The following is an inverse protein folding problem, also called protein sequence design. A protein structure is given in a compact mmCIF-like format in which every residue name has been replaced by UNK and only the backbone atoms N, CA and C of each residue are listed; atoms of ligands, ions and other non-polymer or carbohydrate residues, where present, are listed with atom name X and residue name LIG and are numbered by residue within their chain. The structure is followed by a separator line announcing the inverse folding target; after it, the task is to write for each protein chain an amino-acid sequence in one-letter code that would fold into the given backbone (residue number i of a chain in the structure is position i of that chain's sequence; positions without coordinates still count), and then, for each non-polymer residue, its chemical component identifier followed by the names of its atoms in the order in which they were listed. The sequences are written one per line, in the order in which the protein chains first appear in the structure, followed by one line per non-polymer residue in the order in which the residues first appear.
data_IF_892707417490
#
_entry.id   IF_892707417490
#
_cell.length_a   1.000
_cell.length_b   1.000
_cell.length_c   1.000
_cell.angle_alpha   90.00
_cell.angle_beta   90.00
_cell.angle_gamma   90.00
#
_symmetry.space_group_name_H-M   'P 1'
#
loop_
_entity.id
_entity.type
_entity.pdbx_description
1 polymer ?
#
# COMPACT_ATOMS: atom_id res chain seq x y z
N UNK A 1 -8.01 2.17 46.47
CA UNK A 1 -8.22 2.58 45.14
C UNK A 1 -7.39 1.89 44.04
N UNK A 2 -7.60 1.26 42.76
CA UNK A 2 -6.86 1.56 41.61
C UNK A 2 -6.36 2.27 40.49
N UNK A 3 -7.33 3.38 40.75
CA UNK A 3 -7.15 4.65 40.15
C UNK A 3 -6.93 4.59 38.68
N UNK A 4 -7.71 4.04 37.87
CA UNK A 4 -7.26 3.85 36.39
C UNK A 4 -6.63 2.52 36.29
N UNK A 5 -6.09 2.24 37.28
CA UNK A 5 -5.51 0.59 36.88
C UNK A 5 -6.57 -0.31 37.46
N UNK A 6 -5.83 -1.80 36.92
CA UNK A 6 -6.79 -3.22 37.37
C UNK A 6 -6.63 -3.74 38.75
N UNK A 7 -7.67 -4.32 39.11
CA UNK A 7 -7.64 -5.03 40.52
C UNK A 7 -8.66 -4.44 41.31
N UNK A 8 -8.98 -4.95 42.40
CA UNK A 8 -10.33 -4.90 43.35
C UNK A 8 -10.00 -4.00 44.21
N UNK A 9 -10.43 -3.09 44.65
CA UNK A 9 -10.75 -2.19 46.17
C UNK A 9 -10.11 -2.90 47.14
N UNK A 10 -8.87 -2.87 47.75
CA UNK A 10 -8.36 -3.17 48.64
C UNK A 10 -8.80 -2.52 49.78
N UNK A 11 -9.34 -3.56 50.55
CA UNK A 11 -9.87 -2.76 51.97
C UNK A 11 -9.63 -3.31 53.24
N UNK A 12 -9.11 -3.01 54.17
CA UNK A 12 -8.58 -3.58 55.47
C UNK A 12 -9.44 -2.63 56.76
N UNK A 13 -9.69 -3.77 57.76
CA UNK A 13 -10.27 -2.88 59.44
C UNK A 13 -9.02 -2.67 60.29
N UNK A 14 -9.09 -1.88 60.75
CA UNK A 14 -8.14 -0.98 62.09
C UNK A 14 -9.16 -0.90 62.85
N UNK A 15 -8.12 -1.23 64.63
CA UNK A 15 -8.81 -0.62 65.27
C UNK A 15 -8.41 0.87 65.80
N UNK A 16 -9.57 1.96 66.16
CA UNK A 16 -9.45 3.36 65.89
C UNK A 16 -8.02 3.57 66.83
N UNK A 17 -6.82 4.42 66.39
CA UNK A 17 -5.80 4.94 67.10
C UNK A 17 -4.71 3.80 66.98
N UNK A 18 -4.62 2.44 66.59
CA UNK A 18 -3.47 1.98 66.29
C UNK A 18 -2.78 2.30 65.20
N UNK A 19 -1.83 2.25 64.92
CA UNK A 19 -0.81 1.97 63.77
C UNK A 19 -0.95 1.08 62.85
N UNK A 20 -1.19 1.54 61.24
CA UNK A 20 -1.21 0.27 60.41
C UNK A 20 -0.29 0.91 59.26
N UNK A 21 0.41 -0.16 58.24
CA UNK A 21 1.05 0.05 57.71
C UNK A 21 0.51 0.15 56.05
N UNK A 22 0.95 1.38 55.80
CA UNK A 22 0.41 1.49 54.11
C UNK A 22 0.99 0.66 52.99
N UNK A 23 -0.09 -0.21 52.58
CA UNK A 23 0.74 -1.34 51.47
C UNK A 23 1.00 -1.88 50.49
N UNK A 24 1.79 -2.12 50.02
CA UNK A 24 2.36 -1.55 48.20
C UNK A 24 0.94 -2.22 47.10
N UNK A 25 1.39 -1.66 46.01
CA UNK A 25 0.23 -2.07 45.02
C UNK A 25 0.34 -3.39 45.36
N UNK A 26 1.02 -3.99 44.94
CA UNK A 26 1.59 -5.55 44.96
C UNK A 26 0.34 -6.45 45.86
N UNK A 27 0.97 -6.12 47.30
CA UNK A 27 -0.27 -6.50 48.32
C UNK A 27 -1.52 -6.47 47.61
N UNK A 28 -1.89 -5.30 47.43
CA UNK A 28 -3.26 -5.00 46.75
C UNK A 28 -3.72 -5.57 45.70
N UNK A 29 -2.81 -6.51 44.84
CA UNK A 29 -3.06 -6.87 43.42
C UNK A 29 -3.82 -5.88 42.29
N UNK A 30 -3.34 -4.82 42.46
CA UNK A 30 -3.61 -3.58 41.81
C UNK A 30 -2.02 -3.93 40.40
N UNK A 31 -2.86 -3.15 39.40
CA UNK A 31 -1.72 -2.76 37.85
C UNK A 31 -2.25 -1.85 37.15
N UNK A 32 -1.23 -1.37 36.40
CA UNK A 32 -1.64 0.13 35.09
C UNK A 32 -0.85 -0.38 33.60
N UNK A 33 -1.51 -0.96 32.89
CA UNK A 33 -0.18 -1.24 32.21
C UNK A 33 0.25 -0.32 31.31
N UNK A 34 2.01 -0.16 31.24
CA UNK A 34 2.59 0.65 30.94
C UNK A 34 3.20 1.65 31.83
N UNK A 35 2.39 1.55 33.10
CA UNK A 35 2.68 2.63 34.11
C UNK A 35 3.72 1.64 35.76
N UNK A 36 4.32 2.25 36.42
CA UNK A 36 4.70 2.09 37.66
C UNK A 36 3.78 2.78 38.69
N UNK A 37 4.05 1.93 39.50
CA UNK A 37 3.22 2.23 41.04
C UNK A 37 4.50 3.40 41.40
N UNK A 38 3.76 4.33 42.30
CA UNK A 38 4.81 5.89 42.58
C UNK A 38 4.32 5.52 43.93
N UNK A 39 3.33 6.15 45.15
CA UNK A 39 2.76 5.79 45.70
C UNK A 39 1.08 6.10 46.27
N UNK A 40 0.52 6.13 47.06
CA UNK A 40 -1.04 6.29 47.58
C UNK A 40 -1.16 8.05 47.31
N UNK A 41 -1.74 8.56 47.66
CA UNK A 41 -2.68 9.47 47.08
C UNK A 41 -3.60 9.74 48.10
N UNK A 42 -4.64 10.90 49.01
CA UNK A 42 -5.80 11.37 49.49
C UNK A 42 -6.78 11.64 48.54
N UNK A 43 -6.28 12.37 47.46
CA UNK A 43 -7.48 12.53 46.06
C UNK A 43 -7.11 11.26 44.81
N UNK A 44 -8.17 11.28 44.17
CA UNK A 44 -7.90 10.73 43.01
C UNK A 44 -7.79 11.29 42.03
N UNK A 45 -7.06 12.78 41.63
CA UNK A 45 -6.32 13.22 40.63
C UNK A 45 -4.79 13.12 41.35
N UNK A 46 -4.46 12.77 42.33
CA UNK A 46 -3.23 12.88 42.84
C UNK A 46 -3.09 13.82 43.98
N UNK A 47 -3.49 14.21 44.43
CA UNK A 47 -3.31 15.97 45.08
C UNK A 47 -3.61 15.25 46.84
N UNK A 48 -3.40 16.03 47.44
CA UNK A 48 -3.83 15.75 48.94
C UNK A 48 -2.37 15.39 49.74
N UNK A 49 -2.34 14.39 50.79
CA UNK A 49 -1.54 13.99 51.26
C UNK A 49 -1.30 12.81 50.53
N UNK A 50 0.29 12.58 50.68
CA UNK A 50 0.95 11.96 49.69
C UNK A 50 1.83 10.44 51.03
N UNK A 51 1.06 8.80 50.58
CA UNK A 51 0.90 7.98 51.36
C UNK A 51 1.91 7.29 51.12
N UNK A 52 3.31 6.54 51.59
CA UNK A 52 4.07 5.83 50.70
C UNK A 52 4.26 4.34 51.46
N UNK A 53 4.45 3.51 50.68
CA UNK A 53 4.62 2.04 50.91
C UNK A 53 5.43 1.64 51.81
N UNK A 54 4.71 0.93 52.73
CA UNK A 54 6.24 0.73 54.10
C UNK A 54 5.64 1.89 55.50
N UNK A 55 5.06 2.69 54.75
CA UNK A 55 5.34 4.07 56.36
C UNK A 55 3.93 3.56 57.21
N UNK A 56 4.32 3.90 58.50
CA UNK A 56 2.95 3.75 59.77
C UNK A 56 2.02 5.14 59.58
N UNK A 57 0.65 4.68 59.75
CA UNK A 57 -0.28 5.59 60.00
C UNK A 57 -1.42 5.27 60.60
N UNK A 58 -1.34 6.22 61.95
CA UNK A 58 -2.81 5.78 62.88
C UNK A 58 -3.76 6.77 62.35
N UNK A 59 -4.90 5.65 62.08
CA UNK A 59 -6.12 5.96 61.78
C UNK A 59 -6.77 6.13 62.84
N UNK A 60 -7.60 7.41 62.82
CA UNK A 60 -8.59 7.88 63.58
C UNK A 60 -10.48 7.75 63.18
N UNK A 61 -10.35 7.92 61.96
CA UNK A 61 -11.83 8.06 60.68
C UNK A 61 -11.16 7.29 59.56
N UNK A 62 -12.30 6.29 58.84
CA UNK A 62 -11.87 5.68 57.76
C UNK A 62 -11.40 6.93 56.65
N UNK A 63 -10.34 5.77 56.08
CA UNK A 63 -9.45 6.74 55.32
C UNK A 63 -9.48 6.13 53.87
N UNK A 64 -9.68 6.48 52.47
CA UNK A 64 -9.33 6.14 51.75
C UNK A 64 -8.36 6.89 50.47
N UNK A 65 -7.54 5.87 49.84
CA UNK A 65 -6.39 6.46 49.14
C UNK A 65 -6.67 5.57 48.32
N UNK A 66 -5.95 6.50 46.91
CA UNK A 66 -5.92 6.18 45.87
C UNK A 66 -4.08 5.78 45.08
N UNK A 67 -4.16 4.95 44.26
CA UNK A 67 -3.10 4.81 43.48
C UNK A 67 -2.80 5.84 42.36
N UNK A 68 -1.25 6.16 42.66
CA UNK A 68 -0.42 6.84 41.75
C UNK A 68 0.34 6.21 40.72
N UNK A 69 0.38 6.80 39.56
CA UNK A 69 0.70 5.73 39.12
C UNK A 69 1.97 6.99 37.80
N UNK A 70 3.23 6.31 37.25
CA UNK A 70 3.85 7.06 36.42
C UNK A 70 3.99 6.24 35.16
N UNK A 71 3.96 7.19 33.82
CA UNK A 71 4.43 5.83 32.91
C UNK A 71 5.85 5.51 32.93
N UNK A 72 5.82 4.23 32.79
CA UNK A 72 7.34 3.57 32.21
C UNK A 72 7.54 3.95 30.98
N UNK A 73 8.30 4.53 30.65
CA UNK A 73 9.08 5.17 29.65
C UNK A 73 9.68 4.03 28.52
N UNK A 74 9.58 2.92 28.75
CA UNK A 74 9.49 2.07 27.60
C UNK A 74 8.41 1.24 27.00
N UNK A 75 7.37 1.70 27.57
CA UNK A 75 6.53 0.65 27.60
C UNK A 75 5.12 1.65 26.72
N UNK A 76 5.15 1.46 24.94
CA UNK A 76 3.85 2.06 24.59
C UNK A 76 3.33 1.22 23.17
N UNK A 77 2.32 1.55 22.86
CA UNK A 77 0.92 1.01 22.02
C UNK A 77 1.79 1.50 20.71
N UNK A 78 2.84 1.16 19.74
CA UNK A 78 2.92 1.42 18.20
C UNK A 78 1.63 1.90 17.27
N UNK A 79 1.06 2.91 16.43
CA UNK A 79 0.46 2.96 15.52
C UNK A 79 1.32 2.97 14.22
N UNK A 80 0.81 1.95 13.28
CA UNK A 80 2.08 2.17 12.26
C UNK A 80 1.64 2.53 11.05
N UNK A 81 1.84 2.92 10.06
CA UNK A 81 1.08 3.67 8.77
C UNK A 81 2.06 2.82 7.63
N UNK A 82 1.39 2.11 7.34
CA UNK A 82 1.81 1.56 5.56
C UNK A 82 1.34 1.93 4.48
N UNK A 83 2.32 2.24 3.23
CA UNK A 83 1.97 2.47 1.97
C UNK A 83 1.03 2.27 1.70
N UNK A 84 0.84 0.78 1.70
CA UNK A 84 -0.11 -0.23 0.97
C UNK A 84 0.04 0.08 -0.65
N UNK A 85 0.78 -0.33 -1.45
CA UNK A 85 1.39 -0.21 -2.82
C UNK A 85 1.59 1.30 -3.52
N UNK A 86 1.74 2.20 -2.36
CA UNK A 86 2.30 3.58 -2.76
C UNK A 86 3.63 3.84 -2.42
N UNK A 87 4.25 4.70 -2.79
CA UNK A 87 5.83 4.87 -2.60
C UNK A 87 6.15 5.69 -0.81
N UNK A 88 6.94 6.05 -0.53
CA UNK A 88 7.09 6.01 0.87
C UNK A 88 7.91 5.27 1.82
N UNK A 89 8.51 5.40 2.78
CA UNK A 89 8.46 4.31 4.07
C UNK A 89 7.06 4.42 5.36
N UNK A 90 7.32 3.33 6.29
CA UNK A 90 6.03 3.17 6.82
C UNK A 90 6.45 4.25 7.80
N UNK A 91 5.36 4.61 8.19
CA UNK A 91 5.51 5.80 9.36
C UNK A 91 4.76 4.95 10.75
N UNK A 92 5.85 5.35 12.18
CA UNK A 92 5.29 4.73 13.15
C UNK A 92 5.42 5.51 14.18
N UNK A 93 4.23 6.20 14.99
CA UNK A 93 4.17 7.03 16.15
C UNK A 93 3.86 6.06 17.39
N UNK A 94 4.85 5.89 18.45
CA UNK A 94 4.52 5.58 19.83
C UNK A 94 3.27 6.54 20.97
N UNK A 95 2.45 6.15 21.43
CA UNK A 95 1.60 6.27 22.59
C UNK A 95 1.49 5.92 23.49
N UNK A 96 1.45 6.56 24.38
CA UNK A 96 1.32 6.08 26.25
C UNK A 96 0.04 5.40 26.16
N UNK A 97 -0.35 4.39 26.97
CA UNK A 97 -1.47 3.83 27.32
C UNK A 97 -2.18 4.49 27.52
N UNK A 98 -3.62 4.37 26.99
CA UNK A 98 -4.78 6.00 27.81
C UNK A 98 -4.39 6.68 27.15
N UNK A 99 -3.81 7.26 26.57
CA UNK A 99 -3.45 8.47 25.46
C UNK A 99 -4.42 8.63 24.22
N UNK A 100 -4.58 9.44 23.99
CA UNK A 100 -5.43 9.75 22.68
C UNK A 100 -4.57 10.09 21.60
N UNK A 101 -4.32 9.23 20.39
CA UNK A 101 -3.70 9.64 19.02
C UNK A 101 -4.54 10.29 17.96
N UNK A 102 -4.19 11.14 17.10
CA UNK A 102 -4.64 11.68 16.00
C UNK A 102 -4.09 11.01 14.98
N UNK A 103 -5.31 10.27 14.24
CA UNK A 103 -4.67 9.60 13.07
C UNK A 103 -4.02 10.93 11.54
N UNK A 104 -2.97 10.39 11.01
CA UNK A 104 -2.08 11.21 10.34
C UNK A 104 -2.70 11.56 8.73
N UNK A 105 -1.86 12.29 8.20
CA UNK A 105 -2.23 12.17 6.45
C UNK A 105 -1.83 11.90 6.15
N UNK A 106 -1.84 11.44 4.59
CA UNK A 106 -0.28 10.71 4.46
C UNK A 106 0.56 11.75 3.91
N UNK A 107 0.39 12.91 3.33
CA UNK A 107 1.49 13.87 3.66
C UNK A 107 2.04 13.88 4.82
N UNK A 108 1.44 13.76 6.05
CA UNK A 108 2.21 13.98 7.30
C UNK A 108 3.18 12.70 7.44
N UNK A 109 2.72 11.47 6.62
CA UNK A 109 3.32 10.30 6.80
C UNK A 109 4.72 10.28 5.54
N UNK A 110 4.76 11.01 4.84
CA UNK A 110 5.17 11.34 3.42
C UNK A 110 5.60 9.84 2.54
N UNK A 111 4.20 9.38 1.81
CA UNK A 111 3.26 8.89 1.07
C UNK A 111 2.62 9.25 0.07
N UNK A 112 2.70 8.47 -1.01
CA UNK A 112 2.01 8.92 -2.33
C UNK A 112 2.06 7.68 -3.30
N UNK A 113 0.81 7.91 -4.41
CA UNK A 113 0.68 6.89 -5.09
C UNK A 113 0.45 7.50 -6.48
N UNK A 114 1.07 7.46 -7.08
CA UNK A 114 1.08 7.98 -8.86
C UNK A 114 -0.49 7.38 -9.51
N UNK A 115 -1.22 8.79 -10.00
CA UNK A 115 -2.48 8.55 -10.26
C UNK A 115 -3.15 8.16 -9.23
N UNK A 116 -3.48 8.34 -8.18
CA UNK A 116 -4.25 7.74 -6.65
C UNK A 116 -4.00 8.93 -6.03
N UNK A 117 -5.48 9.20 -5.16
CA UNK A 117 -5.54 10.23 -4.24
C UNK A 117 -6.03 9.43 -3.26
N UNK A 118 -5.40 9.63 -1.99
CA UNK A 118 -4.99 9.04 -0.34
C UNK A 118 -7.04 9.34 -0.20
N UNK A 119 -7.69 8.51 0.19
CA UNK A 119 -9.00 9.01 1.15
C UNK A 119 -9.34 8.58 2.60
N UNK A 120 -8.57 7.49 2.81
CA UNK A 120 -8.33 7.00 4.36
C UNK A 120 -7.35 5.96 4.70
N UNK A 121 -7.14 5.78 6.28
CA UNK A 121 -6.61 4.66 6.28
C UNK A 121 -7.40 3.25 6.58
N UNK A 122 -7.17 2.00 6.54
CA UNK A 122 -7.74 1.12 6.89
C UNK A 122 -7.14 -0.25 7.74
N UNK A 123 -7.75 -1.16 8.25
CA UNK A 123 -7.23 -1.94 9.46
C UNK A 123 -6.34 -3.12 8.78
N UNK A 124 -7.06 -3.39 7.43
CA UNK A 124 -6.37 -4.35 6.38
C UNK A 124 -5.93 -4.06 5.15
N UNK A 125 -5.15 -4.47 4.49
CA UNK A 125 -4.54 -3.98 3.50
C UNK A 125 -5.13 -3.91 2.10
N UNK A 126 -6.47 -4.84 1.93
CA UNK A 126 -7.63 -4.77 1.15
C UNK A 126 -8.44 -4.02 1.25
N UNK A 127 -8.71 -2.64 1.98
CA UNK A 127 -9.42 -2.03 2.24
C UNK A 127 -10.27 -2.48 3.11
N UNK A 128 -10.53 -3.38 3.64
CA UNK A 128 -11.29 -3.83 4.80
C UNK A 128 -11.14 -3.89 6.33
N UNK A 129 -12.09 -4.16 6.91
CA UNK A 129 -12.30 -3.60 8.05
C UNK A 129 -12.20 -2.39 8.83
N UNK A 130 -11.96 -2.30 9.84
CA UNK A 130 -12.02 -0.55 10.54
C UNK A 130 -11.41 0.86 9.55
N UNK A 131 -12.05 1.48 8.92
CA UNK A 131 -11.54 2.81 8.36
C UNK A 131 -11.68 3.59 9.60
N UNK A 132 -10.04 4.50 9.07
CA UNK A 132 -9.61 5.67 9.56
C UNK A 132 -8.91 6.78 8.91
N UNK A 133 -10.27 7.89 9.24
CA UNK A 133 -9.99 8.90 8.70
C UNK A 133 -9.13 9.95 9.03
N UNK A 134 -8.35 10.26 8.41
CA UNK A 134 -7.20 11.59 8.90
C UNK A 134 -8.05 12.44 9.25
N UNK A 135 -7.11 12.97 10.93
CA UNK A 135 -7.43 13.99 11.63
C UNK A 135 -8.68 13.34 12.93
N UNK A 136 -9.08 12.42 12.54
CA UNK A 136 -10.02 11.64 13.91
C UNK A 136 -8.93 11.23 15.24
N UNK A 137 -9.58 11.10 16.22
CA UNK A 137 -8.88 10.57 17.46
C UNK A 137 -8.87 9.16 17.89
N UNK A 138 -8.20 8.29 17.75
CA UNK A 138 -8.60 7.24 18.88
C UNK A 138 -7.78 7.16 19.98
N UNK A 139 -7.49 6.34 20.87
CA UNK A 139 -7.07 5.79 22.39
C UNK A 139 -6.23 4.05 21.95
N UNK A 140 -5.38 3.99 21.52
CA UNK A 140 -5.30 2.66 21.14
C UNK A 140 -4.90 1.66 22.47
N UNK A 141 -5.76 0.61 22.42
CA UNK A 141 -5.52 -0.73 23.55
C UNK A 141 -4.45 -1.88 23.24
N UNK A 142 -3.86 -1.63 21.84
CA UNK A 142 -2.43 -2.50 21.46
C UNK A 142 -1.68 -2.01 20.53
N UNK A 143 -0.62 -2.31 20.06
CA UNK A 143 0.11 -2.10 18.73
C UNK A 143 -1.17 -2.37 17.47
N UNK A 144 -1.28 -1.14 16.51
CA UNK A 144 -1.92 -1.38 15.80
C UNK A 144 -1.21 -1.04 14.38
N UNK A 145 -1.66 -1.60 13.10
CA UNK A 145 -1.15 -1.25 11.69
C UNK A 145 -2.15 -1.01 11.30
N UNK A 146 -2.00 0.25 10.23
CA UNK A 146 -3.07 0.89 9.17
C UNK A 146 -2.88 1.29 8.02
N UNK A 147 -3.03 0.66 6.71
CA UNK A 147 -2.67 0.53 5.77
C UNK A 147 -3.64 1.84 4.69
N UNK A 148 -2.85 2.50 3.72
CA UNK A 148 -3.39 3.59 3.13
C UNK A 148 -4.20 3.25 2.18
N UNK A 149 -5.62 3.75 2.05
CA UNK A 149 -6.56 3.35 0.88
C UNK A 149 -6.31 4.60 -0.30
N UNK A 150 -6.26 4.30 -1.53
CA UNK A 150 -5.72 4.74 -2.40
C UNK A 150 -7.15 4.53 -3.31
N UNK A 151 -7.67 5.67 -4.10
CA UNK A 151 -8.49 5.86 -5.05
C UNK A 151 -7.62 6.66 -6.75
N UNK A 152 -8.46 6.05 -7.57
CA UNK A 152 -7.93 6.49 -8.99
C UNK A 152 -8.37 8.00 -9.18
N UNK A 153 -7.35 9.15 -9.75
CA UNK A 153 -7.92 10.22 -9.51
C UNK A 153 -8.27 10.59 -10.60
N UNK A 154 -9.07 10.02 -11.80
CA UNK A 154 -9.51 9.48 -12.93
C UNK A 154 -8.59 10.81 -14.11
N UNK A 155 -7.59 11.21 -13.60
CA UNK A 155 -7.32 11.74 -14.84
C UNK A 155 -5.77 11.46 -15.29
N UNK A 156 -5.16 10.68 -14.48
CA UNK A 156 -3.28 10.02 -14.61
C UNK A 156 -3.84 8.68 -15.28
N UNK A 157 -3.56 8.87 -16.82
CA UNK A 157 -2.99 7.18 -16.82
C UNK A 157 -1.83 6.88 -17.53
N UNK A 158 -1.04 5.04 -17.89
CA UNK A 158 0.04 4.91 -18.73
C UNK A 158 -0.93 5.19 -20.05
N UNK A 159 -0.18 5.07 -21.17
CA UNK A 159 -1.06 5.10 -22.92
C UNK A 159 -0.04 4.06 -23.38
N UNK A 160 -0.31 2.86 -24.00
CA UNK A 160 0.02 2.26 -24.86
C UNK A 160 0.04 2.31 -26.19
N UNK A 161 0.83 2.86 -26.60
CA UNK A 161 0.65 3.23 -28.43
C UNK A 161 0.97 2.02 -29.25
N UNK A 162 0.24 1.63 -30.15
CA UNK A 162 0.89 0.39 -30.98
C UNK A 162 0.89 1.23 -32.21
N UNK A 163 2.03 1.14 -33.25
CA UNK A 163 2.69 1.58 -34.58
C UNK A 163 2.49 0.68 -35.58
N UNK A 164 1.62 0.87 -36.68
CA UNK A 164 1.84 -0.41 -37.91
C UNK A 164 3.80 -0.67 -38.43
N UNK A 165 4.08 0.19 -37.84
CA UNK A 165 5.55 0.14 -38.61
C UNK A 165 5.79 -0.57 -40.09
N UNK A 166 5.79 0.22 -40.94
CA UNK A 166 5.67 -0.04 -42.41
C UNK A 166 4.72 -0.58 -42.81
N UNK A 167 3.55 -1.18 -42.19
CA UNK A 167 2.31 -1.33 -42.43
C UNK A 167 1.39 -0.12 -42.67
N UNK A 168 0.23 -0.51 -42.71
CA UNK A 168 -1.10 0.21 -43.39
C UNK A 168 -2.18 0.18 -41.63
N UNK A 169 -3.00 1.73 -41.37
CA UNK A 169 -3.53 1.54 -40.64
C UNK A 169 -2.85 3.03 -39.96
N UNK A 170 -3.64 3.74 -39.03
CA UNK A 170 -3.16 4.72 -38.21
C UNK A 170 -2.96 4.03 -36.45
N UNK A 171 -2.12 5.11 -35.83
CA UNK A 171 -1.86 4.92 -34.55
C UNK A 171 -3.29 4.21 -33.50
N UNK A 172 -2.81 3.68 -32.59
CA UNK A 172 -3.78 2.81 -31.47
C UNK A 172 -3.43 3.29 -30.39
N UNK A 173 -4.12 3.89 -29.75
CA UNK A 173 -3.85 3.86 -28.52
C UNK A 173 -4.81 3.71 -27.04
N UNK A 174 -4.19 3.04 -26.35
CA UNK A 174 -4.90 2.62 -24.85
C UNK A 174 -4.64 3.12 -23.60
N UNK A 175 -5.70 3.86 -23.03
CA UNK A 175 -4.94 4.49 -21.83
C UNK A 175 -5.08 2.95 -20.56
N UNK A 176 -4.32 3.02 -19.62
CA UNK A 176 -4.57 1.94 -18.42
C UNK A 176 -4.06 2.67 -17.06
N UNK A 177 -5.01 2.54 -16.18
CA UNK A 177 -4.90 2.88 -15.19
C UNK A 177 -3.53 2.62 -14.33
N UNK A 178 -2.67 3.06 -13.58
CA UNK A 178 -1.43 3.28 -13.27
C UNK A 178 -1.26 1.84 -12.00
N UNK A 179 -0.60 0.69 -12.03
CA UNK A 179 -0.93 -0.14 -11.47
C UNK A 179 -1.71 -1.49 -12.11
N UNK A 180 -2.81 -1.06 -12.75
CA UNK A 180 -3.24 -2.16 -13.63
C UNK A 180 -2.40 -2.99 -14.53
N UNK A 181 -2.78 -3.80 -14.71
CA UNK A 181 -2.08 -4.90 -15.99
C UNK A 181 -3.11 -4.75 -17.16
N UNK A 182 -2.24 -4.40 -18.32
CA UNK A 182 -2.57 -3.83 -19.75
C UNK A 182 -2.61 -5.52 -20.44
N UNK A 183 -3.62 -5.88 -21.82
CA UNK A 183 -3.21 -7.47 -22.48
C UNK A 183 -2.34 -6.64 -23.45
N UNK A 184 -1.84 -6.97 -23.90
CA UNK A 184 -1.07 -7.27 -25.98
C UNK A 184 -2.45 -7.22 -26.31
N UNK A 185 -2.91 -6.26 -27.36
CA UNK A 185 -3.97 -6.48 -28.27
C UNK A 185 -3.21 -7.15 -29.77
N UNK A 186 -3.98 -7.58 -30.47
CA UNK A 186 -3.73 -7.85 -31.52
C UNK A 186 -3.49 -7.00 -32.90
N UNK A 187 -2.87 -7.13 -34.08
CA UNK A 187 -3.10 -6.17 -34.86
C UNK A 187 -4.26 -6.15 -35.50
N UNK A 188 -4.85 -7.51 -35.52
CA UNK A 188 -6.67 -7.03 -35.89
C UNK A 188 -7.34 -5.77 -35.28
N UNK A 189 -7.11 -6.28 -33.68
CA UNK A 189 -7.89 -5.03 -32.66
C UNK A 189 -7.20 -3.66 -33.08
N UNK A 190 -5.73 -3.49 -33.11
CA UNK A 190 -4.87 -2.43 -33.60
C UNK A 190 -5.81 -1.76 -35.01
N UNK A 191 -6.68 -2.33 -36.15
CA UNK A 191 -6.98 -1.99 -37.31
C UNK A 191 -5.91 -2.23 -38.14
N UNK A 192 -4.72 -3.09 -38.02
CA UNK A 192 -3.10 -2.35 -38.24
C UNK A 192 -3.15 -3.89 -39.82
N UNK A 193 -2.25 -3.47 -41.04
CA UNK A 193 -2.31 -4.90 -41.96
C UNK A 193 -0.93 -4.14 -42.36
N UNK A 194 -0.02 -5.60 -43.14
CA UNK A 194 1.40 -5.22 -44.08
C UNK A 194 1.01 -6.53 -45.33
N UNK A 195 -0.13 -5.47 -46.31
CA UNK A 195 -0.11 -6.54 -47.66
C UNK A 195 1.47 -6.96 -48.01
N UNK A 196 1.05 -9.07 -47.84
CA UNK A 196 2.91 -9.74 -48.09
C UNK A 196 2.93 -9.98 -46.90
N UNK A 197 2.36 -9.61 -45.91
CA UNK A 197 3.15 -9.96 -44.82
C UNK A 197 2.45 -10.35 -43.30
N UNK A 198 2.52 -11.58 -42.43
CA UNK A 198 1.48 -11.97 -41.42
C UNK A 198 2.38 -11.10 -40.18
N UNK A 199 1.68 -10.72 -39.26
CA UNK A 199 1.86 -9.92 -37.90
C UNK A 199 2.55 -10.75 -37.33
N UNK A 200 3.63 -10.78 -36.89
CA UNK A 200 4.46 -11.91 -35.73
C UNK A 200 3.97 -11.44 -34.43
N UNK A 201 4.53 -10.30 -33.54
CA UNK A 201 4.46 -9.71 -32.17
C UNK A 201 4.81 -8.00 -32.58
N UNK A 202 4.61 -7.61 -31.33
CA UNK A 202 4.85 -5.98 -31.27
C UNK A 202 6.09 -6.20 -30.49
N UNK A 203 7.09 -5.14 -30.75
CA UNK A 203 8.46 -4.69 -30.61
C UNK A 203 8.70 -3.44 -30.03
N UNK A 204 9.34 -3.58 -28.96
CA UNK A 204 10.02 -2.07 -28.32
C UNK A 204 10.23 -0.62 -29.44
N UNK A 205 11.22 -1.90 -30.18
CA UNK A 205 11.76 -0.78 -31.25
C UNK A 205 10.99 -1.35 -32.65
N UNK A 206 10.88 0.25 -33.39
CA UNK A 206 10.70 0.07 -34.90
C UNK A 206 11.51 -0.75 -35.69
N UNK A 207 12.70 -1.78 -35.59
CA UNK A 207 13.95 -2.26 -36.42
C UNK A 207 13.39 -3.24 -35.73
N UNK A 208 12.59 -4.42 -34.89
CA UNK A 208 12.26 -5.27 -34.29
C UNK A 208 12.90 -5.86 -33.49
N UNK A 209 14.12 -4.49 -33.20
CA UNK A 209 14.98 -5.00 -32.03
C UNK A 209 14.46 -4.81 -30.85
N UNK A 210 14.83 -4.99 -29.51
CA UNK A 210 14.22 -4.88 -27.76
C UNK A 210 13.57 -5.82 -27.15
N UNK A 211 12.69 -5.47 -26.45
CA UNK A 211 11.50 -6.32 -25.80
C UNK A 211 10.60 -6.81 -27.09
N UNK A 212 10.03 -8.00 -26.84
CA UNK A 212 9.17 -8.40 -28.04
C UNK A 212 8.03 -8.58 -27.21
N UNK A 213 6.51 -8.23 -27.49
CA UNK A 213 5.48 -8.56 -26.49
C UNK A 213 4.58 -9.33 -27.95
N UNK A 214 3.88 -10.41 -26.63
CA UNK A 214 2.95 -11.24 -28.23
C UNK A 214 1.70 -11.06 -27.50
N UNK A 215 0.73 -11.06 -28.72
CA UNK A 215 -0.54 -10.69 -28.27
C UNK A 215 -1.33 -11.41 -26.99
N UNK A 216 -1.92 -10.93 -26.69
CA UNK A 216 -2.94 -11.70 -25.30
C UNK A 216 -1.60 -11.80 -24.01
N UNK A 217 -0.31 -11.70 -23.83
CA UNK A 217 0.38 -10.96 -22.83
C UNK A 217 -0.48 -10.51 -22.04
N UNK A 218 -0.07 -10.34 -20.64
CA UNK A 218 -0.70 -9.08 -19.66
C UNK A 218 0.81 -8.29 -19.77
N UNK A 219 1.24 -6.88 -19.49
CA UNK A 219 2.28 -6.51 -19.11
C UNK A 219 2.00 -5.39 -17.84
N UNK A 220 2.57 -5.18 -16.56
CA UNK A 220 2.27 -3.65 -16.05
C UNK A 220 3.31 -2.86 -16.44
N UNK A 221 2.62 -1.55 -16.66
CA UNK A 221 3.13 0.03 -17.00
C UNK A 221 3.94 0.36 -15.85
N UNK A 222 4.77 1.24 -15.86
CA UNK A 222 5.42 1.73 -15.25
C UNK A 222 5.84 3.38 -15.77
N UNK A 223 5.41 3.22 -17.06
CA UNK A 223 5.65 4.00 -18.01
C UNK A 223 4.40 4.47 -19.26
N UNK A 224 4.29 5.43 -20.15
CA UNK A 224 3.75 5.43 -21.47
C UNK A 224 4.79 4.26 -22.30
N UNK A 225 3.98 3.49 -22.93
CA UNK A 225 4.87 2.63 -23.64
C UNK A 225 4.11 3.29 -25.46
N UNK A 226 5.29 2.64 -26.10
CA UNK A 226 5.46 2.45 -27.77
C UNK A 226 5.44 1.09 -28.06
N UNK A 227 4.83 0.47 -28.91
CA UNK A 227 5.54 -0.53 -29.59
C UNK A 227 5.04 -0.67 -30.84
N UNK A 228 5.70 -1.57 -31.64
CA UNK A 228 5.93 -1.83 -33.40
C UNK A 228 5.65 -2.47 -33.93
N UNK A 229 4.49 -2.80 -34.65
CA UNK A 229 4.67 -3.98 -35.23
C UNK A 229 5.60 -4.63 -35.83
N UNK A 230 5.59 -6.19 -35.66
CA UNK A 230 6.94 -7.20 -36.26
C UNK A 230 6.23 -7.98 -37.31
N UNK A 231 6.48 -7.92 -38.28
CA UNK A 231 6.36 -8.50 -39.86
C UNK A 231 6.90 -9.49 -40.25
N UNK A 232 6.44 -10.51 -40.63
CA UNK A 232 7.19 -12.00 -41.41
C UNK A 232 6.34 -12.18 -43.02
N UNK A 233 7.45 -12.51 -43.91
CA UNK A 233 6.51 -12.08 -45.00
C UNK A 233 5.75 -13.21 -45.56
N UNK A 234 4.76 -13.52 -45.40
CA UNK A 234 3.30 -14.45 -46.49
C UNK A 234 3.87 -15.33 -47.11
N UNK A 235 4.81 -16.64 -47.07
CA UNK A 235 4.96 -17.43 -47.96
C UNK A 235 4.20 -17.52 -49.37
N UNK A 236 3.04 -17.55 -48.98
CA UNK A 236 1.88 -17.69 -50.06
C UNK A 236 1.75 -16.63 -51.06
N UNK A 237 2.41 -15.37 -50.32
CA UNK A 237 1.91 -14.18 -51.22
C UNK A 237 3.60 -13.65 -52.02
N UNK A 238 3.04 -14.13 -53.52
CA UNK A 238 4.16 -13.80 -54.59
C UNK A 238 3.90 -13.16 -55.56
N UNK A 239 4.62 -12.32 -56.27
CA UNK A 239 4.19 -12.14 -57.98
C UNK A 239 5.34 -13.20 -58.81
N UNK A 240 4.24 -13.31 -59.76
CA UNK A 240 5.65 -13.94 -61.09
C UNK A 240 5.59 -13.23 -62.23
N UNK A 241 7.13 -12.88 -62.34
CA UNK A 241 7.62 -12.33 -63.39
C UNK A 241 8.00 -12.99 -64.18
N UNK A 242 7.00 -13.37 -65.13
CA UNK A 242 7.89 -14.20 -66.75
C UNK A 242 8.21 -13.26 -67.89
N UNK A 243 9.45 -13.88 -67.77
CA UNK A 243 10.39 -13.02 -69.55
C UNK A 243 10.30 -13.74 -70.19
N UNK A 244 9.12 -13.41 -71.48
CA UNK A 244 8.93 -13.88 -72.62
C UNK A 244 9.65 -13.79 -73.84
N UNK A 245 10.28 -15.04 -74.43
CA UNK A 245 11.10 -14.83 -75.55
C UNK A 245 11.00 -13.60 -76.86
N UNK A 246 9.56 -13.45 -76.89
CA UNK A 246 9.12 -12.86 -77.94
C UNK A 246 9.64 -12.89 -79.51
N UNK A 247 9.50 -14.34 -79.32
CA UNK A 247 9.98 -14.95 -80.99
C UNK A 247 11.33 -16.07 -81.28
N UNK A 248 11.89 -15.69 -79.91
CA UNK A 248 13.26 -16.69 -79.86
C UNK A 248 12.61 -18.57 -79.96
N UNK A 249 13.64 -18.93 -80.00
CA UNK A 249 13.87 -20.10 -80.25
C UNK A 249 13.99 -20.84 -78.55
N UNK A 250 13.61 -20.13 -77.58
CA UNK A 250 13.41 -20.46 -75.67
C UNK A 250 12.32 -20.68 -75.47
N UNK A 251 11.77 -21.39 -74.18
CA UNK A 251 10.75 -21.61 -73.47
C UNK A 251 10.84 -20.18 -72.32
N UNK A 252 9.56 -19.74 -72.59
CA UNK A 252 9.73 -18.37 -71.29
C UNK A 252 9.80 -19.26 -70.12
N UNK A 253 10.72 -18.07 -68.93
CA UNK A 253 11.46 -18.34 -67.87
C UNK A 253 10.56 -17.51 -67.31
N UNK A 254 9.73 -18.00 -66.10
CA UNK A 254 8.90 -17.60 -64.65
C UNK A 254 10.00 -17.99 -63.30
N UNK A 255 10.10 -16.45 -62.77
CA UNK A 255 10.85 -16.70 -61.02
C UNK A 255 9.76 -15.99 -60.47
N UNK A 256 9.14 -16.34 -59.34
CA UNK A 256 8.06 -16.19 -58.48
C UNK A 256 9.37 -14.76 -57.06
N UNK A 257 8.69 -13.92 -57.49
CA UNK A 257 9.27 -12.20 -56.20
C UNK A 257 8.40 -12.74 -55.33
N UNK A 258 9.26 -12.22 -54.21
CA UNK A 258 8.64 -11.88 -53.22
C UNK A 258 8.54 -10.25 -52.73
N UNK A 259 7.37 -9.52 -52.63
CA UNK A 259 7.00 -7.98 -52.35
C UNK A 259 7.91 -7.86 -51.37
N UNK A 260 9.12 -6.96 -51.45
CA UNK A 260 9.87 -6.27 -50.32
C UNK A 260 10.70 -7.23 -49.71
N UNK A 261 11.45 -7.96 -50.53
CA UNK A 261 13.11 -8.40 -50.33
C UNK A 261 13.60 -7.96 -51.84
N UNK A 262 14.30 -7.04 -51.29
CA UNK A 262 15.70 -6.11 -52.03
C UNK A 262 16.24 -7.67 -52.47
N UNK A 263 16.28 -7.87 -53.76
CA UNK A 263 17.16 -8.82 -54.14
C UNK A 263 18.31 -8.18 -55.03
#
# INVERSE_FOLDING_TARGET
KANGGTGIDYTVSVIPGDEHIIVTNGTANMSKYGFVFENWTENADGSGTVYTAGENVTLTDNMTVYAKWKHDETTYYNVTYKTNGGTGTDYTVSVIPGDEHTIVTNGTANMSKYGFVFENWTENADGSGTVYTAGETVTPTDNMTVYAKWKHDDTTYYNVTYKANSGTGTDYTVSVIPGDEHTIVTNGTANMSKYGFVFENWTENADGSGTGYTAGENVTLTDNMTVYAKWKHDETTYYNVTYKTNGGTGTDYTVSVIPGDEH
#
